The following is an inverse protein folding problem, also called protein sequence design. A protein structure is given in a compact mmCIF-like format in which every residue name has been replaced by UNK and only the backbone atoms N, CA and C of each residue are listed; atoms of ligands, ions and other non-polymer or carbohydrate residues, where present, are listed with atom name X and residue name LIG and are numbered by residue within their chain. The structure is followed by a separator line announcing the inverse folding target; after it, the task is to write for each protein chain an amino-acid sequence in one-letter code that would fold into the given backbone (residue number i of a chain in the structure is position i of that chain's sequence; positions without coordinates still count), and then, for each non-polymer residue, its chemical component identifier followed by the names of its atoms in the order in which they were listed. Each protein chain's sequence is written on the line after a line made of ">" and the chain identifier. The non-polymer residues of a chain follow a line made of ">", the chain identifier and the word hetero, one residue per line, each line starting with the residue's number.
data_IF_677594262512
#
_entry.id   IF_677594262512
#
_cell.length_a   1.000
_cell.length_b   1.000
_cell.length_c   1.000
_cell.angle_alpha   90.00
_cell.angle_beta   90.00
_cell.angle_gamma   90.00
#
_symmetry.space_group_name_H-M   'P 1'
#
loop_
_entity.id
_entity.type
_entity.pdbx_description
1 polymer ?
#
# COMPACT_ATOMS: atom_id res chain seq x y z
N UNK A 1 -44.12 14.51 65.33
CA UNK A 1 -44.66 14.50 64.15
C UNK A 1 -43.72 14.39 63.02
N UNK A 2 -43.39 13.58 62.51
CA UNK A 2 -42.27 13.08 61.79
C UNK A 2 -42.70 13.89 60.08
N UNK A 3 -41.34 14.07 59.29
CA UNK A 3 -41.35 14.46 57.66
C UNK A 3 -42.34 15.37 56.91
N UNK A 4 -42.02 15.61 56.13
CA UNK A 4 -40.05 15.69 55.33
C UNK A 4 -39.93 17.04 54.54
N UNK A 5 -38.53 16.83 54.33
CA UNK A 5 -38.04 18.09 53.57
C UNK A 5 -37.73 17.69 52.20
N UNK A 6 -38.50 18.47 51.26
CA UNK A 6 -38.19 18.27 49.75
C UNK A 6 -36.18 18.25 49.04
N UNK A 7 -35.71 16.86 48.84
CA UNK A 7 -35.08 16.95 48.55
C UNK A 7 -34.68 16.66 46.98
N UNK A 8 -34.14 18.10 46.50
CA UNK A 8 -34.08 18.53 45.05
C UNK A 8 -33.28 17.16 44.98
N UNK A 9 -33.40 17.03 43.56
CA UNK A 9 -32.08 15.81 42.80
C UNK A 9 -31.42 16.63 41.65
N UNK A 10 -30.34 17.03 42.30
CA UNK A 10 -29.41 17.29 41.49
C UNK A 10 -29.37 15.93 40.36
N UNK A 11 -29.53 16.47 39.19
CA UNK A 11 -29.65 15.41 37.89
C UNK A 11 -27.98 15.34 37.41
N UNK A 12 -27.33 14.29 38.38
CA UNK A 12 -25.72 14.58 37.59
C UNK A 12 -25.66 14.46 35.76
N UNK A 13 -24.94 15.44 35.56
CA UNK A 13 -24.35 15.41 34.10
C UNK A 13 -23.94 13.95 33.84
N UNK A 14 -24.67 13.25 33.02
CA UNK A 14 -23.80 12.22 32.36
C UNK A 14 -22.95 12.50 31.28
N UNK A 15 -21.93 12.68 32.09
CA UNK A 15 -20.69 12.50 31.58
C UNK A 15 -20.58 11.96 30.00
N UNK A 16 -20.37 12.76 28.70
CA UNK A 16 -20.63 12.20 27.32
C UNK A 16 -19.13 11.66 27.03
N UNK A 17 -18.81 10.31 27.82
CA UNK A 17 -17.84 8.98 27.11
C UNK A 17 -18.25 8.49 25.93
N UNK A 18 -19.20 9.04 25.17
CA UNK A 18 -19.24 8.54 23.79
C UNK A 18 -18.91 8.99 22.87
N UNK A 19 -17.66 9.37 22.59
CA UNK A 19 -17.00 9.87 21.83
C UNK A 19 -16.22 8.99 20.77
N UNK A 20 -16.36 8.77 20.02
CA UNK A 20 -16.01 7.97 18.44
C UNK A 20 -15.36 6.52 18.49
N UNK A 21 -17.00 6.33 18.47
CA UNK A 21 -16.80 4.14 18.24
C UNK A 21 -16.81 3.87 16.70
N UNK A 22 -16.92 5.35 16.23
CA UNK A 22 -17.00 5.31 14.62
C UNK A 22 -15.92 6.22 14.36
N UNK A 23 -15.18 6.29 13.20
CA UNK A 23 -14.44 7.20 12.23
C UNK A 23 -15.10 7.17 10.69
N UNK A 24 -15.66 8.23 10.53
CA UNK A 24 -17.09 8.87 9.48
C UNK A 24 -15.76 9.08 8.26
N UNK A 25 -14.41 9.03 8.42
CA UNK A 25 -13.20 9.61 7.22
C UNK A 25 -13.56 7.63 6.68
N UNK A 26 -13.30 6.61 7.29
CA UNK A 26 -12.56 5.59 6.76
C UNK A 26 -14.28 4.85 6.72
N UNK A 27 -15.26 4.98 7.64
CA UNK A 27 -16.56 4.49 7.90
C UNK A 27 -15.92 3.09 8.82
N UNK A 28 -15.66 3.18 9.38
CA UNK A 28 -15.05 1.99 10.50
C UNK A 28 -15.05 2.57 11.97
N UNK A 29 -16.06 1.12 12.51
CA UNK A 29 -16.28 1.28 13.85
C UNK A 29 -14.21 1.04 14.42
N UNK A 30 -14.20 1.86 15.62
CA UNK A 30 -13.30 1.11 16.60
C UNK A 30 -13.51 -0.12 17.20
N UNK A 31 -12.62 -1.04 17.70
CA UNK A 31 -12.64 -2.53 18.19
C UNK A 31 -12.70 -2.05 19.37
N UNK A 32 -14.43 -3.22 19.30
CA UNK A 32 -14.86 -3.05 20.75
C UNK A 32 -13.81 -3.33 21.87
N UNK A 33 -12.88 -4.05 21.87
CA UNK A 33 -11.43 -4.89 22.74
C UNK A 33 -10.86 -3.76 22.94
N UNK A 34 -10.90 -2.20 22.12
CA UNK A 34 -9.98 -0.97 22.45
C UNK A 34 -8.65 -1.51 21.68
N UNK A 35 -7.86 -0.57 21.84
CA UNK A 35 -6.64 -0.38 21.25
C UNK A 35 -5.42 -0.23 22.08
N UNK A 36 -4.51 -0.73 22.69
CA UNK A 36 -3.62 -1.23 23.49
C UNK A 36 -2.56 -0.26 22.82
N UNK A 37 -1.78 0.75 24.06
CA UNK A 37 -0.73 1.18 23.43
C UNK A 37 0.43 0.60 23.03
N UNK A 38 1.23 1.24 21.64
CA UNK A 38 2.48 0.99 21.24
C UNK A 38 3.18 0.63 22.20
N UNK A 39 3.85 -0.36 22.87
CA UNK A 39 4.76 -0.57 23.48
C UNK A 39 6.26 0.24 23.39
N UNK A 40 6.62 0.06 24.68
CA UNK A 40 8.12 0.98 25.02
C UNK A 40 9.08 0.49 24.22
N UNK A 41 8.97 -1.04 24.54
CA UNK A 41 10.41 -1.69 23.60
C UNK A 41 10.46 -1.47 22.24
N UNK A 42 9.26 -1.23 21.25
CA UNK A 42 9.24 -1.16 19.91
C UNK A 42 9.62 0.04 19.84
N UNK A 43 9.63 1.20 20.50
CA UNK A 43 10.08 2.74 20.14
C UNK A 43 11.50 2.70 20.92
N UNK A 44 11.81 1.92 21.77
CA UNK A 44 12.90 2.08 21.85
C UNK A 44 14.03 1.23 20.73
N UNK A 45 13.95 0.04 19.61
CA UNK A 45 14.07 -0.51 19.03
C UNK A 45 14.47 0.01 18.06
N UNK A 46 13.40 0.90 17.11
CA UNK A 46 12.92 1.75 16.28
C UNK A 46 14.07 2.63 16.07
N UNK A 47 14.21 3.05 16.87
CA UNK A 47 15.34 4.60 17.62
C UNK A 47 17.28 3.83 17.40
N UNK A 48 17.12 2.23 17.77
CA UNK A 48 18.55 1.69 17.71
C UNK A 48 18.37 1.91 15.85
N UNK A 49 19.81 2.24 15.57
CA UNK A 49 20.46 2.80 14.36
C UNK A 49 20.75 1.41 13.68
N UNK A 50 20.31 1.40 12.32
CA UNK A 50 20.45 0.57 11.59
C UNK A 50 21.68 0.61 10.89
N UNK A 51 22.60 -0.76 10.43
CA UNK A 51 23.39 -0.79 9.61
C UNK A 51 23.58 -1.51 8.76
N UNK A 52 24.51 -1.02 7.52
CA UNK A 52 24.03 -1.80 6.19
C UNK A 52 24.76 -3.26 6.08
N UNK A 53 24.49 -4.04 5.97
CA UNK A 53 24.81 -5.64 6.14
C UNK A 53 25.63 -6.48 4.76
N UNK A 54 26.52 -6.91 5.00
CA UNK A 54 27.19 -7.32 3.70
C UNK A 54 26.37 -8.17 2.75
N UNK A 55 25.40 -8.86 3.20
CA UNK A 55 24.69 -9.69 2.74
C UNK A 55 23.09 -9.17 3.10
N UNK A 56 21.97 -9.95 2.10
CA UNK A 56 20.69 -9.48 2.37
C UNK A 56 20.15 -10.34 3.68
N UNK A 57 19.64 -9.97 4.29
CA UNK A 57 19.18 -11.67 5.68
C UNK A 57 17.95 -11.65 5.20
N UNK A 58 17.45 -12.65 5.97
CA UNK A 58 16.29 -13.70 5.92
C UNK A 58 15.45 -12.51 6.72
N UNK A 59 13.98 -12.37 5.95
CA UNK A 59 13.27 -11.27 6.67
C UNK A 59 11.53 -12.09 6.47
N UNK A 60 10.58 -12.08 6.95
CA UNK A 60 9.59 -12.34 7.06
C UNK A 60 8.78 -10.86 6.43
N UNK A 61 8.19 -10.71 5.30
CA UNK A 61 7.34 -9.93 4.46
C UNK A 61 5.45 -10.84 4.94
N UNK A 62 4.95 -9.81 5.16
CA UNK A 62 3.49 -10.00 5.99
C UNK A 62 2.74 -9.11 4.70
N UNK A 63 1.45 -9.89 3.95
CA UNK A 63 1.33 -9.45 3.17
C UNK A 63 -0.43 -9.24 3.19
N UNK A 64 -0.56 -7.81 3.06
CA UNK A 64 -2.74 -7.61 2.95
C UNK A 64 -2.67 -7.90 1.71
N UNK A 65 -4.37 -8.24 1.49
CA UNK A 65 -4.53 -8.97 0.59
C UNK A 65 -5.43 -7.42 -1.33
N UNK A 66 -6.46 -7.21 0.06
CA UNK A 66 -8.08 -6.81 -0.86
C UNK A 66 -7.48 -5.09 -0.37
N UNK A 67 -6.77 -4.08 -2.02
CA UNK A 67 -6.33 -2.89 -1.90
C UNK A 67 -4.56 -2.75 -2.32
N UNK A 68 -3.86 -3.75 -1.76
CA UNK A 68 -2.64 -4.10 -1.50
C UNK A 68 -2.29 -5.36 -2.87
N UNK A 69 -2.61 -6.26 -2.81
CA UNK A 69 -2.63 -7.23 -4.16
C UNK A 69 -3.20 -7.15 -5.29
N UNK A 70 -4.70 -7.16 -4.93
CA UNK A 70 -5.66 -7.56 -5.40
C UNK A 70 -7.11 -6.82 -5.51
N UNK A 71 -8.04 -5.99 -6.38
CA UNK A 71 -8.90 -5.21 -6.51
C UNK A 71 -10.12 -6.26 -6.33
N UNK A 72 -11.44 -6.34 -5.01
CA UNK A 72 -12.75 -6.52 -5.90
C UNK A 72 -13.85 -6.28 -5.69
N UNK A 73 -13.72 -5.95 -7.27
CA UNK A 73 -14.62 -5.10 -7.92
C UNK A 73 -16.34 -6.00 -7.90
N UNK A 74 -17.12 -4.93 -6.70
CA UNK A 74 -18.56 -5.84 -6.57
C UNK A 74 -19.08 -5.00 -7.57
N UNK A 75 -19.23 -4.79 -8.44
CA UNK A 75 -19.54 -3.44 -9.31
C UNK A 75 -20.08 -4.31 -10.74
N UNK A 76 -19.73 -4.83 -11.08
CA UNK A 76 -20.21 -6.13 -12.13
C UNK A 76 -20.81 -6.82 -11.57
N UNK A 77 -22.29 -7.11 -12.24
CA UNK A 77 -23.01 -8.14 -12.39
C UNK A 77 -23.16 -9.47 -11.63
N UNK A 78 -23.45 -8.72 -9.99
CA UNK A 78 -24.00 -10.07 -9.03
C UNK A 78 -23.09 -11.23 -8.69
N UNK A 79 -21.74 -11.06 -9.39
CA UNK A 79 -20.72 -12.37 -8.72
C UNK A 79 -19.05 -10.90 -8.82
N UNK A 80 -18.65 -11.03 -7.24
CA UNK A 80 -17.49 -10.54 -7.29
C UNK A 80 -15.99 -11.00 -7.81
N UNK A 81 -15.78 -10.19 -8.90
CA UNK A 81 -14.40 -10.33 -9.59
C UNK A 81 -13.36 -9.76 -8.82
N UNK A 82 -12.19 -10.85 -9.21
CA UNK A 82 -10.79 -10.38 -8.21
C UNK A 82 -9.94 -9.47 -9.48
N UNK A 83 -9.61 -8.76 -9.17
CA UNK A 83 -8.53 -8.23 -10.26
C UNK A 83 -7.34 -8.16 -9.25
N UNK A 84 -6.11 -8.90 -10.31
CA UNK A 84 -4.69 -8.48 -9.93
C UNK A 84 -4.27 -7.13 -10.37
N UNK A 85 -3.71 -7.48 -9.09
CA UNK A 85 -2.86 -5.87 -9.48
C UNK A 85 -1.80 -6.12 -10.06
N UNK A 86 -1.14 -4.90 -11.07
CA UNK A 86 -0.42 -5.13 -12.08
C UNK A 86 0.93 -5.84 -11.43
N UNK A 87 1.92 -6.52 -12.23
CA UNK A 87 2.67 -7.36 -11.41
C UNK A 87 3.59 -8.34 -10.31
N UNK A 88 1.41 -8.29 -10.10
CA UNK A 88 1.59 -9.56 -8.86
C UNK A 88 2.18 -10.46 -8.96
N UNK A 89 2.26 -11.45 -9.73
CA UNK A 89 2.84 -12.80 -9.96
C UNK A 89 4.30 -12.86 -10.13
N UNK A 90 4.49 -11.57 -10.67
CA UNK A 90 6.46 -11.34 -10.87
C UNK A 90 6.62 -11.04 -9.68
N UNK A 91 5.52 -10.34 -8.89
CA UNK A 91 6.10 -10.04 -7.23
C UNK A 91 6.31 -10.97 -6.29
N UNK A 92 5.26 -12.07 -6.17
CA UNK A 92 5.26 -12.90 -5.38
C UNK A 92 6.09 -14.22 -5.89
N UNK A 93 6.28 -13.90 -7.54
CA UNK A 93 7.67 -15.43 -7.29
C UNK A 93 9.02 -14.81 -6.71
N UNK A 94 9.27 -13.38 -7.11
CA UNK A 94 10.49 -12.70 -6.10
C UNK A 94 10.19 -12.89 -4.19
N UNK A 95 9.48 -12.44 -3.99
CA UNK A 95 8.90 -12.75 -2.69
C UNK A 95 9.27 -14.28 -2.25
N UNK A 96 8.64 -14.97 -2.37
CA UNK A 96 9.04 -16.66 -1.85
C UNK A 96 10.23 -16.68 -2.74
N UNK A 97 11.28 -16.38 -3.63
CA UNK A 97 12.49 -16.90 -3.54
C UNK A 97 13.59 -16.12 -2.37
N UNK A 98 12.93 -15.17 -2.03
CA UNK A 98 14.35 -14.38 -1.04
C UNK A 98 13.52 -13.95 -0.05
N UNK A 99 12.10 -14.47 0.95
CA UNK A 99 11.48 -14.06 2.20
C UNK A 99 10.49 -14.93 2.38
N UNK A 100 10.38 -15.12 3.77
CA UNK A 100 9.37 -15.68 3.93
C UNK A 100 8.32 -15.13 3.77
N UNK A 101 6.97 -15.77 3.17
CA UNK A 101 5.99 -14.90 3.01
C UNK A 101 4.99 -15.83 3.88
N UNK A 102 3.99 -14.43 4.53
CA UNK A 102 3.21 -14.70 5.20
C UNK A 102 1.77 -13.84 4.59
N UNK A 103 0.57 -14.12 4.69
CA UNK A 103 -0.98 -13.46 4.65
C UNK A 103 -1.31 -12.95 6.02
N UNK A 104 -1.64 -11.71 5.97
CA UNK A 104 -2.71 -11.56 7.14
C UNK A 104 -3.76 -10.45 6.43
N UNK A 105 -4.95 -10.81 6.49
CA UNK A 105 -5.55 -10.31 5.69
C UNK A 105 -7.71 -9.97 6.41
N UNK A 106 -7.88 -8.99 6.46
CA UNK A 106 -9.13 -8.21 7.30
C UNK A 106 -10.55 -9.02 6.78
N UNK A 107 -9.63 -9.78 5.83
CA UNK A 107 -10.77 -10.67 4.89
C UNK A 107 -11.24 -11.71 5.80
N UNK A 108 -12.17 -12.32 5.84
CA UNK A 108 -12.53 -14.01 5.80
C UNK A 108 -11.42 -15.07 5.28
N UNK A 109 -11.66 -15.87 5.45
CA UNK A 109 -10.91 -17.25 5.04
C UNK A 109 -11.50 -17.26 3.45
N UNK A 110 -12.78 -17.57 3.65
CA UNK A 110 -13.42 -17.79 1.94
C UNK A 110 -12.86 -16.91 1.10
N UNK A 111 -12.70 -15.54 1.07
CA UNK A 111 -12.23 -14.65 -0.09
C UNK A 111 -11.32 -14.52 -0.06
N UNK A 112 -10.02 -14.56 1.43
CA UNK A 112 -8.59 -14.56 1.40
C UNK A 112 -7.94 -15.82 0.12
N UNK A 113 -8.84 -17.34 0.25
CA UNK A 113 -8.54 -18.56 -0.48
C UNK A 113 -8.89 -18.28 -1.66
N UNK A 114 -10.05 -17.95 -2.40
CA UNK A 114 -10.41 -16.99 -3.72
C UNK A 114 -9.49 -16.13 -4.26
N UNK A 115 -8.48 -15.49 -3.54
CA UNK A 115 -7.78 -14.53 -4.18
C UNK A 115 -6.28 -15.59 -4.09
N UNK A 116 -6.08 -16.27 -3.04
CA UNK A 116 -4.71 -16.76 -3.46
C UNK A 116 -4.33 -18.27 -4.05
N UNK A 117 -5.70 -18.24 -4.71
CA UNK A 117 -5.92 -19.13 -5.76
C UNK A 117 -5.95 -18.65 -7.09
N UNK A 118 -5.12 -17.05 -7.20
CA UNK A 118 -4.72 -17.07 -8.17
C UNK A 118 -3.23 -16.67 -8.52
N UNK A 119 -2.45 -17.48 -7.52
CA UNK A 119 -1.12 -17.45 -7.41
C UNK A 119 -0.78 -19.10 -7.61
N UNK A 120 0.14 -19.06 -8.47
CA UNK A 120 0.27 -20.41 -8.82
C UNK A 120 1.29 -20.92 -7.44
N UNK A 121 0.86 -22.37 -7.37
CA UNK A 121 1.46 -22.89 -5.77
C UNK A 121 2.81 -23.10 -5.77
N UNK A 122 3.56 -23.21 -7.22
CA UNK A 122 4.71 -23.52 -7.13
C UNK A 122 5.61 -22.65 -7.04
N UNK A 123 5.26 -21.27 -7.09
CA UNK A 123 6.39 -20.43 -6.61
C UNK A 123 6.60 -20.37 -5.19
N UNK A 124 6.04 -20.92 -4.46
CA UNK A 124 6.27 -21.06 -2.99
C UNK A 124 5.58 -21.36 -2.15
N UNK A 125 5.80 -21.57 -0.79
CA UNK A 125 5.23 -22.12 0.36
C UNK A 125 4.49 -21.32 1.31
N UNK A 126 3.51 -20.39 1.72
CA UNK A 126 3.56 -19.40 2.42
C UNK A 126 4.06 -19.85 4.07
N UNK A 127 4.30 -19.08 4.70
CA UNK A 127 4.66 -19.18 5.95
C UNK A 127 3.31 -19.31 7.20
N UNK A 128 2.65 -18.48 6.84
CA UNK A 128 1.41 -18.47 7.87
C UNK A 128 -0.01 -17.85 6.43
N UNK A 129 -1.25 -18.17 6.80
CA UNK A 129 -2.21 -17.47 5.81
C UNK A 129 -3.38 -17.13 7.20
N UNK A 130 -3.41 -16.24 7.81
CA UNK A 130 -3.99 -15.38 8.86
C UNK A 130 -5.06 -14.58 7.88
N UNK A 131 -6.30 -14.40 8.37
CA UNK A 131 -7.66 -14.29 8.03
C UNK A 131 -8.51 -13.45 8.98
N UNK A 132 -9.58 -12.68 8.93
CA UNK A 132 -10.41 -12.38 9.68
C UNK A 132 -10.41 -12.78 11.22
N UNK A 133 -10.37 -14.38 11.11
CA UNK A 133 -10.69 -15.16 12.02
C UNK A 133 -9.45 -14.78 12.80
N UNK A 134 -8.52 -14.39 12.68
CA UNK A 134 -6.84 -14.45 13.46
C UNK A 134 -7.12 -12.68 14.30
N UNK A 135 -8.02 -12.16 14.03
CA UNK A 135 -7.74 -10.82 14.38
C UNK A 135 -8.46 -10.74 16.29
N UNK A 136 -8.57 -11.72 16.68
CA UNK A 136 -9.42 -12.03 17.94
C UNK A 136 -10.51 -10.98 18.07
N UNK A 137 -11.11 -10.66 17.52
CA UNK A 137 -11.95 -9.84 17.06
C UNK A 137 -13.27 -10.24 17.93
N UNK A 138 -14.21 -9.52 18.76
CA UNK A 138 -15.48 -9.39 19.49
C UNK A 138 -16.59 -10.14 18.42
N UNK A 139 -17.55 -10.82 19.11
CA UNK A 139 -18.54 -11.64 17.83
C UNK A 139 -19.09 -10.24 16.83
N UNK A 140 -19.47 -9.20 17.47
CA UNK A 140 -20.13 -7.99 17.26
C UNK A 140 -19.45 -7.34 16.16
N UNK A 141 -17.96 -7.03 16.13
CA UNK A 141 -17.05 -7.11 15.32
C UNK A 141 -16.36 -7.71 14.10
N UNK A 142 -16.38 -9.06 14.64
CA UNK A 142 -16.27 -10.07 13.78
C UNK A 142 -17.47 -9.92 12.40
N UNK A 143 -18.95 -9.38 12.54
CA UNK A 143 -19.42 -9.51 11.79
C UNK A 143 -20.07 -7.42 10.93
N UNK A 144 -18.84 -6.62 11.60
CA UNK A 144 -19.23 -5.57 10.48
C UNK A 144 -17.68 -4.96 10.37
N UNK A 145 -18.15 -3.67 9.88
CA UNK A 145 -16.57 -3.04 9.54
C UNK A 145 -16.05 -2.55 10.47
N UNK A 146 -14.89 -3.05 11.50
CA UNK A 146 -14.19 -2.58 11.78
C UNK A 146 -12.60 -2.59 11.67
N UNK A 147 -11.97 -1.62 12.05
CA UNK A 147 -10.82 -1.11 12.09
C UNK A 147 -9.64 -3.11 12.94
N UNK A 148 -9.25 -3.27 12.22
CA UNK A 148 -8.13 -4.59 11.41
C UNK A 148 -7.11 -4.76 12.30
N UNK A 149 -5.99 -4.37 13.25
CA UNK A 149 -5.01 -3.88 13.50
C UNK A 149 -4.44 -5.33 13.45
N UNK A 150 -3.13 -5.18 12.78
CA UNK A 150 -2.40 -5.58 12.37
C UNK A 150 -1.10 -6.07 13.21
N UNK A 151 -1.17 -6.11 14.55
CA UNK A 151 -0.13 -6.74 15.73
C UNK A 151 0.84 -7.51 15.48
N UNK A 152 1.94 -6.79 15.35
CA UNK A 152 3.33 -7.69 14.81
C UNK A 152 3.81 -8.52 16.04
N UNK A 153 3.78 -8.25 16.97
CA UNK A 153 3.92 -8.68 18.24
C UNK A 153 3.61 -10.22 18.48
N UNK A 154 1.99 -10.29 17.88
CA UNK A 154 1.37 -11.23 18.00
C UNK A 154 2.01 -12.32 17.18
N UNK A 155 1.94 -11.87 15.40
CA UNK A 155 2.91 -13.04 14.80
C UNK A 155 4.43 -13.41 15.65
N UNK A 156 5.23 -12.91 16.09
CA UNK A 156 6.59 -13.41 16.71
C UNK A 156 6.06 -13.96 17.77
N UNK A 157 5.17 -13.72 18.85
CA UNK A 157 4.54 -14.92 19.69
C UNK A 157 4.19 -15.81 19.11
N UNK A 158 3.25 -16.08 18.17
CA UNK A 158 3.13 -16.82 17.77
C UNK A 158 4.12 -18.30 17.22
N UNK A 159 5.06 -17.32 16.33
CA UNK A 159 6.23 -18.13 16.15
C UNK A 159 6.81 -18.63 17.18
N UNK A 160 7.38 -17.73 18.57
CA UNK A 160 8.10 -18.41 19.37
C UNK A 160 7.33 -19.50 19.95
N UNK A 161 5.70 -19.66 19.92
CA UNK A 161 5.34 -20.53 21.18
C UNK A 161 5.37 -21.74 20.27
N UNK A 162 5.10 -21.45 18.49
CA UNK A 162 5.34 -22.67 17.85
C UNK A 162 6.60 -23.28 17.80
N UNK A 163 7.46 -23.08 18.11
CA UNK A 163 9.25 -23.21 18.26
C UNK A 163 9.10 -24.08 19.12
N UNK A 164 8.61 -23.91 20.44
CA UNK A 164 8.74 -24.02 21.34
C UNK A 164 7.85 -25.68 21.93
N UNK A 165 6.76 -25.77 21.15
CA UNK A 165 6.41 -27.29 20.81
C UNK A 165 6.58 -28.06 19.81
N UNK A 166 7.76 -27.83 18.86
CA UNK A 166 8.09 -28.11 17.56
C UNK A 166 8.84 -29.25 17.81
N UNK A 167 8.66 -30.51 17.24
CA UNK A 167 9.16 -31.56 17.46
C UNK A 167 10.84 -31.16 16.94
N UNK A 168 11.98 -32.38 16.91
CA UNK A 168 13.37 -31.91 16.55
C UNK A 168 13.34 -31.84 15.12
N UNK A 169 12.52 -32.53 14.26
CA UNK A 169 12.26 -32.48 12.46
C UNK A 169 11.23 -31.40 12.06
N UNK A 170 10.89 -30.95 13.04
CA UNK A 170 10.03 -29.67 12.75
C UNK A 170 10.88 -27.77 13.22
N UNK A 171 11.58 -28.06 13.63
CA UNK A 171 12.70 -26.98 14.53
C UNK A 171 13.55 -26.15 13.31
N UNK A 172 13.64 -27.14 11.72
CA UNK A 172 14.15 -26.79 10.60
C UNK A 172 13.24 -25.04 10.21
N UNK A 173 11.95 -25.51 10.41
CA UNK A 173 11.25 -24.24 10.18
C UNK A 173 11.37 -23.33 10.95
N UNK A 174 11.78 -22.82 12.21
CA UNK A 174 12.08 -22.33 12.60
C UNK A 174 13.61 -21.75 12.92
N UNK A 175 14.73 -22.32 12.32
CA UNK A 175 15.70 -21.94 11.77
C UNK A 175 16.31 -20.25 11.70
N UNK A 176 15.47 -19.73 11.40
CA UNK A 176 15.55 -17.89 11.36
C UNK A 176 14.29 -17.85 12.54
N UNK A 177 14.70 -16.58 13.40
CA UNK A 177 13.81 -15.59 14.03
C UNK A 177 13.44 -14.52 13.55
N UNK A 178 12.21 -14.38 13.70
CA UNK A 178 11.90 -12.92 13.23
C UNK A 178 11.31 -12.35 14.37
N UNK A 179 11.11 -11.29 14.53
CA UNK A 179 11.24 -9.80 15.27
C UNK A 179 10.66 -8.43 14.33
N UNK A 180 10.77 -7.26 15.17
CA UNK A 180 10.69 -5.91 14.90
C UNK A 180 11.76 -5.67 14.02
N UNK A 181 13.23 -6.31 13.87
CA UNK A 181 14.09 -6.04 12.96
C UNK A 181 14.16 -6.93 11.58
N UNK A 182 13.52 -7.75 11.23
CA UNK A 182 13.30 -8.11 10.13
C UNK A 182 11.97 -8.40 9.54
N UNK A 183 10.89 -7.92 10.10
CA UNK A 183 9.49 -8.12 9.92
C UNK A 183 8.82 -7.22 8.85
N UNK A 184 8.52 -7.35 7.44
CA UNK A 184 7.89 -6.14 7.04
C UNK A 184 6.26 -6.41 6.88
N UNK A 185 5.47 -5.63 7.11
CA UNK A 185 4.11 -5.42 6.41
C UNK A 185 3.96 -4.74 5.74
N UNK A 186 3.15 -5.06 4.65
CA UNK A 186 2.20 -4.56 3.13
C UNK A 186 0.98 -4.27 3.21
N UNK A 187 0.84 -3.22 3.77
CA UNK A 187 -0.78 -2.42 3.94
C UNK A 187 -0.81 -1.23 3.02
N UNK A 188 -1.79 -1.19 2.38
CA UNK A 188 -2.55 0.09 1.92
C UNK A 188 -3.20 0.75 2.65
N UNK A 189 -3.48 0.63 3.75
CA UNK A 189 -4.09 1.40 5.25
C UNK A 189 -3.08 1.04 6.45
N UNK A 190 -2.96 2.54 6.50
CA UNK A 190 -1.50 2.76 7.92
C UNK A 190 -2.32 2.64 9.30
N UNK A 191 -3.55 2.86 9.21
CA UNK A 191 -4.05 2.79 10.71
C UNK A 191 -4.19 1.36 11.06
N UNK A 192 -4.09 0.31 10.04
CA UNK A 192 -3.87 -1.39 10.60
C UNK A 192 -2.90 -1.31 11.46
N UNK A 193 -1.78 -0.63 10.50
CA UNK A 193 -0.32 -0.65 11.11
C UNK A 193 0.08 -0.28 12.50
N UNK A 194 -1.07 0.76 13.11
CA UNK A 194 -0.27 1.47 14.02
C UNK A 194 0.38 1.19 15.23
N UNK A 195 0.14 0.37 15.44
CA UNK A 195 1.30 -0.79 16.77
C UNK A 195 2.44 -0.88 16.25
N UNK A 196 2.71 -0.70 15.26
CA UNK A 196 4.40 -0.92 14.83
C UNK A 196 4.46 -0.03 13.52
N UNK A 197 4.19 0.74 13.33
CA UNK A 197 4.07 1.49 12.32
C UNK A 197 5.22 1.52 11.35
N UNK A 198 6.84 1.75 12.06
CA UNK A 198 7.94 1.70 11.57
C UNK A 198 8.38 0.12 10.33
N UNK A 199 7.02 -0.74 10.83
CA UNK A 199 7.47 -2.00 9.86
C UNK A 199 6.64 -2.31 9.04
N UNK A 200 5.98 -1.13 8.10
CA UNK A 200 5.03 -1.07 7.38
C UNK A 200 5.39 -0.53 6.14
N UNK A 201 5.10 -1.07 5.32
CA UNK A 201 5.16 -0.29 4.04
C UNK A 201 3.61 0.20 3.57
N UNK A 202 3.30 1.65 3.94
CA UNK A 202 1.73 2.21 3.26
C UNK A 202 2.30 1.89 1.32
N UNK A 203 1.84 1.02 0.83
CA UNK A 203 1.52 1.07 -0.38
C UNK A 203 -0.11 1.74 -0.87
N UNK A 204 0.15 2.40 -2.28
CA UNK A 204 -1.15 3.28 -2.68
C UNK A 204 -2.58 1.89 -2.98
N UNK A 205 -3.38 2.78 -1.83
CA UNK A 205 -4.89 1.45 -2.08
C UNK A 205 -4.97 1.63 -4.06
N UNK A 206 -4.83 -0.07 -4.35
CA UNK A 206 -5.63 -0.51 -5.33
C UNK A 206 -6.68 -0.50 -5.81
N UNK A 207 -7.55 0.50 -5.75
CA UNK A 207 -8.69 0.47 -6.20
C UNK A 207 -9.35 0.32 -7.88
N UNK A 208 -10.84 0.60 -8.14
CA UNK A 208 -10.89 0.60 -9.23
C UNK A 208 -10.21 1.90 -10.77
N UNK A 209 -10.22 2.86 -9.91
CA UNK A 209 -9.34 3.53 -10.73
C UNK A 209 -7.86 3.13 -11.48
N UNK A 210 -6.89 2.87 -10.50
CA UNK A 210 -5.94 2.27 -10.31
C UNK A 210 -6.06 1.05 -11.35
N UNK A 211 -7.19 0.04 -11.19
CA UNK A 211 -6.88 -1.01 -11.81
C UNK A 211 -7.63 -0.48 -13.31
N UNK A 212 -8.07 0.29 -13.94
CA UNK A 212 -8.19 0.30 -14.96
C UNK A 212 -7.75 1.46 -15.62
N UNK A 213 -6.83 2.20 -14.85
CA UNK A 213 -5.58 3.07 -15.75
C UNK A 213 -4.87 1.98 -16.30
N UNK A 214 -4.43 1.20 -16.13
CA UNK A 214 -3.33 0.14 -16.50
C UNK A 214 -2.09 0.53 -16.10
N UNK A 215 -1.75 1.55 -15.78
CA UNK A 215 -0.46 2.60 -15.31
C UNK A 215 0.42 1.78 -14.19
N UNK A 216 -0.26 1.34 -13.30
CA UNK A 216 0.02 1.28 -11.68
C UNK A 216 1.35 0.12 -11.68
N UNK A 217 2.21 0.89 -10.96
CA UNK A 217 3.48 -0.05 -10.72
C UNK A 217 4.14 0.10 -9.54
N UNK A 218 3.07 -0.12 -8.56
CA UNK A 218 3.39 0.25 -6.97
C UNK A 218 4.28 -0.98 -6.38
N UNK A 219 3.73 -2.28 -7.23
CA UNK A 219 4.38 -3.25 -6.80
C UNK A 219 5.80 -3.03 -7.03
N UNK A 220 6.33 -2.56 -8.31
CA UNK A 220 7.80 -2.37 -8.53
C UNK A 220 8.55 -1.91 -7.81
N UNK A 221 8.27 -0.34 -6.96
CA UNK A 221 8.41 0.32 -5.86
C UNK A 221 8.61 -0.35 -4.95
N UNK A 222 7.64 -1.39 -4.66
CA UNK A 222 7.82 -2.07 -3.24
C UNK A 222 8.77 -3.22 -3.39
N UNK A 223 8.78 -3.94 -4.24
CA UNK A 223 10.04 -4.88 -4.78
C UNK A 223 11.80 -3.69 -4.52
N UNK A 224 11.51 -3.18 -4.85
CA UNK A 224 12.70 -2.17 -4.98
C UNK A 224 13.26 -1.77 -3.43
N UNK A 225 11.92 -1.18 -2.52
CA UNK A 225 12.83 -0.46 -1.30
C UNK A 225 12.89 -2.52 -0.34
N UNK A 226 12.44 -2.84 -1.09
CA UNK A 226 12.52 -4.76 0.11
C UNK A 226 13.93 -5.12 -0.24
N UNK A 227 14.62 -4.77 -1.41
CA UNK A 227 15.86 -4.70 -1.74
C UNK A 227 16.54 -4.26 -1.15
N UNK A 228 16.52 -2.76 -0.52
CA UNK A 228 17.72 -2.10 -0.05
C UNK A 228 16.84 -2.78 1.71
N UNK A 229 16.00 -2.34 2.16
CA UNK A 229 15.40 -3.06 3.52
C UNK A 229 16.02 -4.52 3.78
N UNK A 230 16.07 -5.41 3.17
CA UNK A 230 16.90 -6.49 3.12
C UNK A 230 18.22 -6.41 3.73
N UNK A 231 19.06 -5.25 2.95
CA UNK A 231 20.54 -4.81 2.91
C UNK A 231 20.42 -4.32 4.46
N UNK A 232 20.00 -4.05 5.91
CA UNK A 232 19.32 -3.91 7.11
C UNK A 232 19.72 -4.41 7.99
N UNK A 233 19.90 -4.19 9.28
CA UNK A 233 20.29 -4.63 10.03
C UNK A 233 18.75 -4.51 11.25
N UNK A 234 18.74 -3.21 11.41
CA UNK A 234 16.83 -3.53 11.75
C UNK A 234 16.57 -2.54 10.89
N UNK A 235 15.16 -3.16 10.25
CA UNK A 235 14.41 -2.62 9.62
C UNK A 235 13.34 -1.46 9.71
N UNK A 236 13.06 -1.56 10.97
CA UNK A 236 12.13 -0.71 12.14
C UNK A 236 12.83 0.76 11.72
N UNK A 237 14.09 0.35 12.12
CA UNK A 237 14.58 1.81 12.20
C UNK A 237 15.36 2.36 10.85
N UNK A 238 15.44 1.57 9.93
CA UNK A 238 15.42 1.96 8.30
C UNK A 238 14.22 2.80 7.49
N UNK A 239 13.48 1.81 7.94
CA UNK A 239 12.05 2.38 7.13
C UNK A 239 11.37 3.82 8.17
N UNK A 240 11.74 3.94 9.48
CA UNK A 240 11.35 5.12 10.05
C UNK A 240 12.24 6.32 9.41
N UNK A 241 14.01 6.30 9.35
CA UNK A 241 14.56 6.83 9.02
C UNK A 241 14.53 7.31 7.43
N UNK A 242 13.79 6.73 6.58
CA UNK A 242 13.76 6.50 4.73
C UNK A 242 12.54 5.92 4.81
N UNK A 243 11.43 6.19 5.28
CA UNK A 243 10.52 5.48 4.62
C UNK A 243 10.01 5.59 3.20
N UNK A 244 8.89 4.56 3.02
CA UNK A 244 8.67 4.02 1.54
C UNK A 244 8.23 5.48 0.83
N UNK A 245 8.23 5.73 -0.55
CA UNK A 245 7.73 6.55 -1.36
C UNK A 245 7.40 6.38 -2.62
N UNK A 246 5.80 6.03 -2.85
CA UNK A 246 4.90 6.23 -3.78
C UNK A 246 5.48 6.28 -5.00
N UNK A 247 6.00 7.75 -4.77
CA UNK A 247 6.60 8.83 -6.12
C UNK A 247 8.24 8.42 -6.13
N UNK A 248 8.56 7.56 -5.57
CA UNK A 248 10.18 6.91 -5.89
C UNK A 248 9.94 6.76 -7.26
N UNK A 249 11.20 7.11 -8.13
CA UNK A 249 11.17 6.99 -9.62
C UNK A 249 11.84 4.81 -9.28
N UNK A 250 11.66 4.34 -10.20
CA UNK A 250 12.03 3.16 -10.23
C UNK A 250 13.22 3.22 -11.29
N UNK A 251 14.44 2.53 -10.55
CA UNK A 251 16.02 2.08 -10.73
C UNK A 251 15.78 1.09 -11.60
N UNK A 252 16.80 1.46 -12.63
CA UNK A 252 16.82 0.43 -13.86
C UNK A 252 17.23 -1.28 -13.55
N UNK A 253 18.21 -0.90 -12.24
CA UNK A 253 18.89 -2.32 -11.86
C UNK A 253 17.69 -3.36 -11.43
N UNK A 254 16.68 -2.82 -10.56
CA UNK A 254 15.50 -3.93 -10.10
C UNK A 254 14.81 -4.08 -11.11
N UNK A 255 14.55 -3.02 -11.85
CA UNK A 255 13.31 -3.52 -13.34
C UNK A 255 14.37 -4.70 -14.13
N UNK A 256 15.32 -4.47 -14.58
CA UNK A 256 16.31 -5.46 -15.26
C UNK A 256 16.37 -6.95 -14.31
N UNK A 257 16.69 -7.04 -13.04
CA UNK A 257 16.63 -8.06 -12.45
C UNK A 257 15.26 -9.08 -12.60
N UNK A 258 14.24 -7.95 -11.95
CA UNK A 258 12.88 -7.97 -12.17
C UNK A 258 12.78 -9.58 -13.66
N UNK A 259 13.29 -8.45 -14.67
CA UNK A 259 12.93 -8.89 -16.04
C UNK A 259 13.62 -10.12 -16.61
N UNK A 260 14.79 -10.20 -15.92
CA UNK A 260 15.82 -11.34 -15.85
C UNK A 260 14.94 -12.67 -15.51
N UNK A 261 14.36 -12.56 -14.65
CA UNK A 261 13.95 -13.84 -13.53
C UNK A 261 12.36 -14.10 -14.41
N UNK A 262 11.94 -12.89 -15.09
CA UNK A 262 10.81 -13.24 -15.68
C UNK A 262 10.71 -13.31 -17.09
N UNK A 263 12.35 -13.63 -17.77
CA UNK A 263 12.87 -14.17 -18.98
C UNK A 263 12.95 -15.40 -18.63
N UNK A 264 13.65 -15.92 -17.14
CA UNK A 264 14.00 -17.04 -17.09
C UNK A 264 12.68 -18.07 -16.47
N UNK A 265 11.86 -17.38 -16.80
CA UNK A 265 10.65 -18.04 -16.31
C UNK A 265 10.03 -19.28 -17.26
N UNK A 266 9.97 -20.14 -16.76
CA UNK A 266 9.42 -21.46 -17.48
C UNK A 266 7.72 -21.30 -17.24
N UNK A 267 7.22 -20.36 -17.18
CA UNK A 267 5.43 -20.28 -16.53
C UNK A 267 4.78 -20.91 -18.19
N UNK A 268 3.69 -20.90 -18.18
CA UNK A 268 2.69 -21.41 -18.87
C UNK A 268 2.55 -20.35 -20.02
N UNK A 269 2.81 -20.35 -21.37
CA UNK A 269 2.54 -19.63 -22.67
C UNK A 269 1.97 -18.36 -22.74
N UNK A 270 1.00 -18.53 -22.15
CA UNK A 270 -0.58 -17.33 -22.14
C UNK A 270 0.40 -16.41 -21.06
N UNK A 271 0.69 -16.78 -19.65
CA UNK A 271 1.25 -15.76 -19.17
C UNK A 271 2.94 -15.31 -19.37
N UNK A 272 3.96 -15.96 -20.07
CA UNK A 272 4.86 -15.62 -21.11
C UNK A 272 4.34 -14.09 -21.52
N UNK A 273 3.49 -14.41 -22.39
CA UNK A 273 3.12 -13.34 -23.27
C UNK A 273 2.39 -11.94 -23.02
N UNK A 274 1.89 -12.06 -21.84
CA UNK A 274 0.93 -11.13 -21.04
C UNK A 274 2.76 -10.12 -20.23
N UNK A 275 3.12 -11.03 -19.55
CA UNK A 275 4.69 -10.63 -19.19
C UNK A 275 5.38 -9.85 -19.87
N UNK A 276 5.72 -10.37 -21.18
CA UNK A 276 6.30 -10.06 -22.30
C UNK A 276 6.04 -8.60 -22.42
N UNK A 277 4.69 -8.48 -23.11
CA UNK A 277 3.89 -7.25 -23.24
C UNK A 277 4.36 -5.98 -21.98
N UNK A 278 3.56 -6.34 -20.80
CA UNK A 278 3.79 -5.49 -19.72
C UNK A 278 5.45 -4.84 -19.45
N UNK A 279 6.24 -5.77 -19.70
CA UNK A 279 7.82 -5.79 -19.80
C UNK A 279 8.50 -4.78 -20.89
N UNK A 280 7.98 -5.03 -22.38
CA UNK A 280 8.23 -4.22 -22.88
C UNK A 280 7.41 -2.63 -22.97
N UNK A 281 6.35 -2.36 -22.17
CA UNK A 281 5.85 -1.29 -21.76
C UNK A 281 6.94 -0.69 -20.52
N UNK A 282 7.15 -1.24 -19.50
CA UNK A 282 8.01 -0.54 -18.90
C UNK A 282 9.57 -0.32 -19.07
N UNK A 283 10.17 -1.30 -20.21
CA UNK A 283 11.27 -1.04 -20.72
C UNK A 283 11.25 0.09 -21.79
N UNK A 284 9.74 0.64 -22.17
CA UNK A 284 9.74 1.82 -22.98
C UNK A 284 9.69 2.84 -22.02
N UNK A 285 8.91 2.92 -20.97
CA UNK A 285 8.58 4.30 -19.91
C UNK A 285 10.24 4.23 -19.49
N UNK A 286 11.10 3.39 -18.53
CA UNK A 286 12.14 3.68 -18.26
C UNK A 286 12.78 4.16 -19.36
N UNK A 287 12.93 3.63 -20.54
CA UNK A 287 13.95 4.42 -21.46
C UNK A 287 13.75 5.46 -21.94
N UNK A 288 12.19 5.79 -21.91
CA UNK A 288 12.10 7.40 -22.01
C UNK A 288 12.19 8.31 -20.95
N UNK A 289 12.65 7.86 -19.82
CA UNK A 289 12.99 8.89 -18.72
C UNK A 289 14.52 8.44 -18.22
N UNK A 290 14.76 7.37 -18.31
CA UNK A 290 16.51 7.19 -17.70
C UNK A 290 17.62 8.08 -18.37
N UNK A 291 18.37 9.13 -17.99
CA UNK A 291 19.61 9.32 -18.15
C UNK A 291 20.22 8.91 -18.43
N UNK A 292 21.31 8.99 -19.19
CA UNK A 292 22.67 7.92 -19.57
C UNK A 292 23.31 7.66 -18.75
N UNK A 293 23.85 6.28 -18.16
CA UNK A 293 24.98 5.81 -17.03
C UNK A 293 24.49 5.32 -16.17
N UNK A 294 24.38 4.41 -15.43
CA UNK A 294 24.52 3.94 -14.39
C UNK A 294 25.44 3.34 -14.06
N UNK A 295 26.33 3.14 -13.43
CA UNK A 295 27.81 2.60 -13.08
C UNK A 295 27.54 1.01 -12.26
N UNK A 296 27.31 -0.22 -12.44
CA UNK A 296 27.35 -1.22 -11.57
C UNK A 296 28.75 -1.47 -11.16
N UNK A 297 28.19 -1.31 -9.49
CA UNK A 297 29.26 -1.84 -8.30
C UNK A 297 30.75 -0.56 -8.15
N UNK A 298 30.01 0.35 -6.99
CA UNK A 298 30.89 0.64 -5.89
C UNK A 298 30.40 1.53 -4.82
N UNK A 299 30.15 1.63 -3.52
CA UNK A 299 29.70 2.17 -2.63
C UNK A 299 29.61 3.85 -2.66
N UNK A 300 30.77 4.31 -3.56
CA UNK A 300 30.87 5.74 -3.87
C UNK A 300 29.14 5.81 -4.84
N UNK A 301 28.78 4.85 -5.58
CA UNK A 301 27.45 5.37 -6.77
C UNK A 301 26.18 5.54 -5.46
N UNK A 302 26.26 4.97 -4.56
CA UNK A 302 25.02 4.71 -3.47
C UNK A 302 24.84 6.00 -3.19
N UNK A 303 25.90 7.15 -2.28
CA UNK A 303 26.40 8.36 -1.54
C UNK A 303 26.39 8.88 -3.03
N UNK A 304 26.72 8.90 -4.10
CA UNK A 304 26.29 9.64 -4.60
C UNK A 304 25.05 9.99 -5.52
N UNK A 305 24.45 8.84 -5.18
CA UNK A 305 22.82 8.72 -5.13
C UNK A 305 21.60 9.07 -4.23
N UNK A 306 22.25 8.88 -3.36
CA UNK A 306 21.74 10.01 -2.42
C UNK A 306 21.81 11.39 -2.16
N UNK A 307 22.84 11.57 -2.24
CA UNK A 307 23.14 13.11 -2.78
C UNK A 307 22.48 13.98 -3.51
N UNK A 308 22.57 13.16 -5.20
CA UNK A 308 21.62 13.80 -5.96
C UNK A 308 20.47 14.08 -5.98
N UNK A 309 19.76 12.85 -4.91
CA UNK A 309 18.48 12.80 -4.57
C UNK A 309 18.01 14.10 -3.56
N UNK A 310 19.36 14.55 -2.37
CA UNK A 310 19.09 15.54 -1.81
C UNK A 310 19.43 16.60 -2.59
N UNK A 311 20.09 17.26 -4.02
CA UNK A 311 20.02 18.22 -4.80
C UNK A 311 18.86 18.57 -5.62
N UNK A 312 18.15 17.49 -6.05
CA UNK A 312 16.96 17.48 -6.95
C UNK A 312 16.27 17.71 -6.25
N UNK A 313 15.93 17.44 -4.98
CA UNK A 313 14.96 18.29 -3.91
C UNK A 313 14.96 19.72 -3.81
N UNK A 314 16.16 20.29 -3.34
CA UNK A 314 16.34 21.61 -3.37
C UNK A 314 16.13 22.69 -4.75
N UNK A 315 16.48 21.81 -5.84
CA UNK A 315 16.13 22.21 -7.10
C UNK A 315 14.43 22.13 -7.68
N UNK A 316 14.00 21.72 -7.10
CA UNK A 316 12.07 20.78 -7.63
C UNK A 316 11.61 22.33 -6.22
N UNK A 317 12.77 23.02 -4.86
CA UNK A 317 11.98 23.72 -3.67
C UNK A 317 12.37 24.92 -4.44
N UNK A 318 13.77 25.16 -5.26
CA UNK A 318 13.86 26.52 -6.14
C UNK A 318 12.78 26.97 -6.88
N UNK A 319 12.23 25.90 -8.08
CA UNK A 319 11.36 25.79 -8.83
C UNK A 319 10.09 26.00 -8.73
N UNK A 320 9.63 25.78 -7.68
CA UNK A 320 8.46 25.95 -6.53
C UNK A 320 8.18 27.77 -6.34
N UNK A 321 9.75 28.07 -6.15
CA UNK A 321 9.32 28.99 -5.38
C UNK A 321 9.52 29.98 -6.43
N UNK A 322 10.23 29.95 -7.37
CA UNK A 322 9.84 30.62 -8.57
C UNK A 322 8.30 30.69 -9.59
N UNK A 323 8.21 29.88 -9.36
CA UNK A 323 6.72 30.18 -9.67
C UNK A 323 5.82 30.31 -9.22
N UNK A 324 5.56 30.87 -7.86
CA UNK A 324 5.14 31.56 -6.92
C UNK A 324 5.50 32.92 -7.12
N UNK A 325 6.68 33.19 -7.29
CA UNK A 325 7.11 34.36 -7.34
C UNK A 325 6.50 35.61 -8.69
N UNK A 326 6.58 34.81 -9.84
CA UNK A 326 6.17 34.54 -11.47
C UNK A 326 4.44 35.07 -11.64
N UNK A 327 3.60 34.04 -10.65
CA UNK A 327 2.63 34.19 -10.17
C UNK A 327 1.68 35.37 -9.88
N UNK A 328 3.18 35.74 -8.90
CA UNK A 328 2.51 36.85 -7.92
C UNK A 328 2.69 38.09 -9.25
N UNK A 329 3.67 38.11 -9.85
CA UNK A 329 4.04 39.43 -10.63
C UNK A 329 2.62 39.37 -11.69
N UNK A 330 2.80 38.54 -12.62
CA UNK A 330 0.82 38.62 -13.52
C UNK A 330 0.44 38.58 -13.01
N UNK A 331 -0.28 38.38 -11.76
CA UNK A 331 -1.69 39.08 -10.49
C UNK A 331 -1.48 40.53 -10.68
N UNK A 332 -0.50 41.12 -10.68
CA UNK A 332 0.00 42.43 -10.46
C UNK A 332 -0.06 43.02 -12.01
N UNK A 333 0.26 42.38 -12.97
CA UNK A 333 0.42 43.06 -14.34
C UNK A 333 -1.35 43.07 -15.08
N UNK A 334 -1.86 41.80 -14.37
CA UNK A 334 -3.27 41.95 -15.18
C UNK A 334 -4.42 43.12 -14.49
N UNK A 335 -4.24 43.39 -12.98
CA UNK A 335 -4.63 44.34 -12.38
C UNK A 335 -4.04 45.79 -13.03
N UNK A 336 -3.28 45.98 -13.36
CA UNK A 336 -3.27 47.63 -14.47
C UNK A 336 -4.05 47.55 -16.07
N UNK A 337 -4.23 46.99 -16.73
CA UNK A 337 -4.20 46.28 -17.41
C UNK A 337 -6.44 46.65 -17.81
N UNK A 338 -6.79 46.61 -16.99
CA UNK A 338 -8.33 46.69 -16.98
C UNK A 338 -8.83 48.19 -16.89
N UNK A 339 -8.25 49.43 -16.87
CA UNK A 339 -8.57 50.81 -17.66
C UNK A 339 -7.98 51.06 -18.72
N UNK A 340 -9.19 50.96 -19.47
CA UNK A 340 -9.50 52.05 -21.11
C UNK A 340 -10.63 51.44 -21.61
N UNK A 341 -11.67 52.00 -21.86
CA UNK A 341 -12.43 52.51 -22.40
C UNK A 341 -13.40 50.87 -23.78
N UNK A 342 -14.68 51.06 -24.11
CA UNK A 342 -15.72 50.80 -23.86
C UNK A 342 -16.73 50.55 -24.77
N UNK A 343 -17.94 49.78 -24.27
CA UNK A 343 -19.10 49.20 -24.49
C UNK A 343 -19.91 49.76 -26.23
N UNK A 344 -19.98 48.90 -26.55
CA UNK A 344 -21.04 49.25 -28.28
C UNK A 344 -21.68 48.03 -27.70
N UNK A 345 -23.54 47.83 -27.84
CA UNK A 345 -23.90 46.99 -27.73
C UNK A 345 -24.86 46.87 -29.67
N UNK A 346 -25.03 45.60 -29.89
CA UNK A 346 -25.82 45.20 -30.89
C UNK A 346 -26.66 44.11 -30.68
N UNK A 347 -28.42 43.98 -31.00
CA UNK A 347 -29.26 42.83 -30.50
C UNK A 347 -29.17 41.82 -31.58
N UNK A 348 -29.68 41.00 -31.13
CA UNK A 348 -30.52 40.05 -31.54
C UNK A 348 -31.21 39.58 -33.14
N UNK A 349 -30.85 38.28 -33.52
CA UNK A 349 -31.80 36.86 -33.24
C UNK A 349 -31.94 35.90 -33.83
N UNK A 350 -32.75 34.86 -33.57
CA UNK A 350 -33.16 33.79 -33.47
C UNK A 350 -33.08 33.10 -35.09
N UNK A 351 -32.53 31.31 -34.76
CA UNK A 351 -33.08 30.00 -35.44
C UNK A 351 -32.82 29.51 -35.21
N UNK A 352 -34.08 28.23 -34.72
CA UNK A 352 -34.22 27.16 -34.17
C UNK A 352 -34.12 26.12 -35.80
N UNK A 353 -33.40 24.64 -35.63
CA UNK A 353 -34.00 23.70 -35.85
C UNK A 353 -33.54 22.48 -35.75
N UNK A 354 -34.54 21.41 -35.01
CA UNK A 354 -34.59 20.09 -34.81
C UNK A 354 -34.55 18.90 -36.36
N UNK A 355 -33.91 17.98 -36.03
CA UNK A 355 -34.36 16.50 -36.64
C UNK A 355 -33.69 15.49 -36.34
N UNK A 356 -33.88 14.33 -35.44
CA UNK A 356 -34.63 13.44 -35.77
C UNK A 356 -34.50 12.18 -36.02
N UNK A 357 -34.13 11.07 -35.47
CA UNK A 357 -34.35 9.98 -36.01
C UNK A 357 -33.81 8.91 -36.85
N UNK A 358 -33.31 7.72 -36.59
CA UNK A 358 -34.12 6.39 -37.11
C UNK A 358 -33.46 5.44 -36.26
N UNK A 359 -34.27 4.57 -35.99
CA UNK A 359 -33.74 3.68 -35.29
C UNK A 359 -33.86 1.86 -36.25
N UNK A 360 -33.38 0.87 -36.21
CA UNK A 360 -33.76 -0.26 -36.36
C UNK A 360 -33.62 -1.20 -35.74
N UNK A 361 -34.14 -1.58 -35.64
CA UNK A 361 -34.80 -2.99 -34.03
C UNK A 361 -34.28 -4.54 -34.85
N UNK A 362 -33.90 -5.52 -34.34
CA UNK A 362 -33.91 -7.24 -34.49
C UNK A 362 -34.36 -7.70 -35.51
N UNK A 363 -33.78 -9.17 -35.74
CA UNK A 363 -34.89 -9.76 -35.07
C UNK A 363 -34.15 -11.43 -34.46
N UNK A 364 -34.91 -12.36 -33.62
CA UNK A 364 -34.64 -13.23 -32.48
C UNK A 364 -35.19 -14.25 -33.76
N UNK A 365 -34.13 -15.20 -33.41
CA UNK A 365 -34.96 -17.21 -33.62
C UNK A 365 -34.01 -17.77 -32.65
N UNK A 366 -34.98 -18.45 -31.84
CA UNK A 366 -35.41 -20.03 -31.70
C UNK A 366 -34.44 -20.58 -30.31
#
# INVERSE_FOLDING_TARGET
>A
MDGQPHYSQHKAGKSTHREKFYDSETLTFMPLSGIRPITPSYLTIANEPSRTLPTPRKMLVILDLNGTLFFRNKRLSGKPTIVNRPFLLEFMRLLFTHFHVMVWSSSRRTSVDAMLNRIPKDFGTMDRIWSREHFDLHEVDFHRKVLTLKDMEKVWQEIEMEKEWASPKQLKKYAEDFDQTNTILIDDSTHKSQLQPYNCIPIADFDFERAESGADIELLKVWQYLELASMQSNVSNFMREFPFDSNAEILKRPVEKMMKLLADSKGPKRYRRIHDMRAVIIMAYINAIAPPHMPTTNDEVKESYIERLKHLREEVQTKIGFKKSKKLEEAKMKNTAVEGVPMIRKKKKNKTRRTLKKMRKRPITQ
#
